data_IF_244475017219
#
_entry.id   IF_244475017219
#
_cell.length_a   1.000
_cell.length_b   1.000
_cell.length_c   1.000
_cell.angle_alpha   90.00
_cell.angle_beta   90.00
_cell.angle_gamma   90.00
#
_symmetry.space_group_name_H-M   'P 1'
#
loop_
_entity.id
_entity.type
_entity.pdbx_description
1 polymer ?
#
# COMPACT_ATOMS: atom_id res chain seq x y z
N UNK A 1 12.84 1.25 35.00
CA UNK A 1 13.26 2.32 33.81
C UNK A 1 11.96 2.15 33.09
N UNK A 2 11.69 3.49 32.75
CA UNK A 2 10.27 3.65 32.23
C UNK A 2 10.57 3.62 30.46
N UNK A 3 9.31 3.25 29.49
CA UNK A 3 9.33 2.97 28.74
C UNK A 3 9.97 4.08 27.23
N UNK A 4 9.26 5.13 28.13
CA UNK A 4 9.04 6.97 27.70
C UNK A 4 10.78 7.14 27.83
N UNK A 5 11.72 6.94 28.71
CA UNK A 5 13.01 7.62 28.84
C UNK A 5 13.96 6.89 27.52
N UNK A 6 13.66 5.37 27.37
CA UNK A 6 14.20 4.61 26.13
C UNK A 6 13.34 5.15 24.92
N UNK A 7 12.17 5.82 25.15
CA UNK A 7 12.21 6.29 23.56
C UNK A 7 12.56 7.53 22.65
N UNK A 8 13.47 8.21 24.20
CA UNK A 8 14.05 9.71 23.41
C UNK A 8 15.40 9.22 22.91
N UNK A 9 16.20 8.23 23.52
CA UNK A 9 17.58 7.41 23.43
C UNK A 9 17.52 7.03 21.95
N UNK A 10 16.51 6.66 21.35
CA UNK A 10 16.30 6.24 20.04
C UNK A 10 16.61 7.41 19.01
N UNK A 11 16.31 8.20 19.21
CA UNK A 11 17.13 9.71 17.92
C UNK A 11 17.91 9.75 19.26
N UNK A 12 18.92 9.83 19.52
CA UNK A 12 20.23 10.22 19.92
C UNK A 12 21.40 9.95 18.45
N UNK A 13 22.05 10.79 18.51
CA UNK A 13 23.30 10.59 17.50
C UNK A 13 23.95 9.29 17.92
N UNK A 14 24.41 9.04 18.76
CA UNK A 14 25.13 7.61 19.37
C UNK A 14 24.78 6.41 18.94
N UNK A 15 25.34 5.59 18.09
CA UNK A 15 24.61 4.37 17.72
C UNK A 15 24.40 3.22 19.14
N UNK A 16 25.10 3.28 19.79
CA UNK A 16 25.22 2.15 20.73
C UNK A 16 24.23 2.49 21.67
N UNK A 17 24.02 4.09 21.79
CA UNK A 17 22.56 4.05 23.00
C UNK A 17 21.49 3.89 22.23
N UNK A 18 21.13 4.19 21.30
CA UNK A 18 20.16 3.94 20.23
C UNK A 18 20.14 2.59 19.96
N UNK A 19 20.87 2.00 19.77
CA UNK A 19 20.46 0.35 19.90
C UNK A 19 20.33 -0.44 21.45
N UNK A 20 21.06 0.06 22.54
CA UNK A 20 20.40 -0.36 23.66
C UNK A 20 19.25 -0.16 24.22
N UNK A 21 18.65 1.29 23.61
CA UNK A 21 17.22 1.68 23.87
C UNK A 21 16.24 0.80 23.15
N UNK A 22 16.37 0.80 22.13
CA UNK A 22 15.80 -0.44 20.66
C UNK A 22 15.57 -1.87 21.27
N UNK A 23 16.80 -2.33 22.42
CA UNK A 23 16.96 -3.86 23.22
C UNK A 23 15.63 -3.64 24.12
N UNK A 24 15.87 -2.43 25.09
CA UNK A 24 15.14 -2.09 25.99
C UNK A 24 13.94 -2.24 25.77
N UNK A 25 13.85 -1.33 25.13
CA UNK A 25 12.18 -0.81 24.31
C UNK A 25 11.86 -2.49 23.76
N UNK A 26 12.13 -3.33 22.82
CA UNK A 26 11.57 -4.48 22.73
C UNK A 26 11.22 -5.37 23.93
N UNK A 27 12.29 -5.46 24.94
CA UNK A 27 12.07 -6.04 26.07
C UNK A 27 10.84 -5.83 27.08
N UNK A 28 10.77 -4.39 26.96
CA UNK A 28 9.33 -3.92 28.21
C UNK A 28 8.28 -3.83 27.25
N UNK A 29 8.04 -3.63 26.23
CA UNK A 29 6.42 -4.33 24.88
C UNK A 29 6.51 -5.24 25.38
N UNK A 30 7.66 -6.43 25.08
CA UNK A 30 7.04 -7.55 25.04
C UNK A 30 6.46 -8.35 26.68
N UNK A 31 6.57 -7.48 27.45
CA UNK A 31 6.30 -7.84 29.05
C UNK A 31 5.31 -6.77 29.28
N UNK A 32 4.34 -6.24 28.77
CA UNK A 32 3.41 -5.52 28.88
C UNK A 32 2.07 -6.18 28.55
N UNK A 33 1.30 -6.61 29.76
CA UNK A 33 0.08 -6.61 29.22
C UNK A 33 -0.83 -6.53 28.05
N UNK A 34 -1.58 -7.29 27.97
CA UNK A 34 -2.95 -6.38 26.89
C UNK A 34 -3.33 -5.61 27.43
N UNK A 35 -3.93 -4.65 26.79
CA UNK A 35 -4.86 -3.37 26.80
C UNK A 35 -3.98 -2.33 27.60
N UNK A 36 -2.80 -2.55 27.28
CA UNK A 36 -1.82 -1.45 27.85
C UNK A 36 -1.98 -0.33 26.94
N UNK A 37 -2.25 1.17 28.16
CA UNK A 37 -3.08 2.48 27.93
C UNK A 37 -1.56 3.39 27.13
N UNK A 38 -1.78 3.26 25.74
CA UNK A 38 -0.52 3.99 25.19
C UNK A 38 -0.30 5.75 24.92
N UNK A 39 -1.19 6.36 25.25
CA UNK A 39 -1.42 7.36 24.81
C UNK A 39 0.07 8.12 25.65
N UNK A 40 0.28 7.69 26.85
CA UNK A 40 2.09 8.17 27.06
C UNK A 40 2.58 8.21 26.29
N UNK A 41 3.27 6.83 25.68
CA UNK A 41 4.04 6.12 24.75
C UNK A 41 4.05 7.10 23.74
N UNK A 42 2.96 6.97 23.20
CA UNK A 42 2.55 7.98 21.72
C UNK A 42 3.13 9.14 21.52
N UNK A 43 2.89 10.24 22.51
CA UNK A 43 3.31 11.24 22.76
C UNK A 43 4.49 11.68 22.55
N UNK A 44 5.09 10.58 23.31
CA UNK A 44 6.93 10.74 23.79
C UNK A 44 7.22 10.42 22.10
N UNK A 45 6.66 9.24 21.78
CA UNK A 45 7.33 8.58 20.23
C UNK A 45 7.29 10.22 19.52
N UNK A 46 6.00 10.76 19.31
CA UNK A 46 5.97 11.87 18.30
C UNK A 46 6.53 13.23 18.66
N UNK A 47 6.71 13.42 19.46
CA UNK A 47 7.53 14.76 19.91
C UNK A 47 9.01 14.18 20.13
N UNK A 48 9.45 13.24 20.76
CA UNK A 48 10.72 13.13 20.33
C UNK A 48 11.31 12.73 18.71
N UNK A 49 10.78 12.47 17.68
CA UNK A 49 9.98 12.58 16.42
C UNK A 49 10.62 13.94 15.94
N UNK A 50 9.94 14.93 16.65
CA UNK A 50 9.69 15.99 16.04
C UNK A 50 10.85 16.95 16.27
N UNK A 51 11.38 16.79 17.38
CA UNK A 51 12.86 17.11 18.30
C UNK A 51 13.93 16.81 17.60
N UNK A 52 13.82 15.93 16.78
CA UNK A 52 15.21 15.01 16.29
C UNK A 52 14.78 14.17 15.44
N UNK A 53 14.13 14.73 13.88
CA UNK A 53 13.32 14.50 12.75
C UNK A 53 14.84 13.36 12.17
N UNK A 54 15.75 13.38 12.27
CA UNK A 54 16.84 13.00 11.36
C UNK A 54 17.26 11.52 12.19
N UNK A 55 16.04 10.30 11.42
CA UNK A 55 16.45 9.26 11.89
C UNK A 55 17.71 8.35 10.99
N UNK A 56 18.74 7.69 11.27
CA UNK A 56 19.21 6.67 10.59
C UNK A 56 18.22 5.62 10.17
N UNK A 57 18.18 5.31 9.08
CA UNK A 57 17.28 4.08 8.01
C UNK A 57 16.97 2.76 8.97
N UNK A 58 18.19 2.37 9.54
CA UNK A 58 17.78 0.99 10.82
C UNK A 58 17.21 1.77 11.62
N UNK A 59 16.97 3.17 11.99
CA UNK A 59 16.37 3.18 13.35
C UNK A 59 14.91 3.47 13.11
N UNK A 60 14.36 4.10 11.55
CA UNK A 60 13.16 4.14 11.30
C UNK A 60 12.40 2.35 10.78
N UNK A 61 13.36 1.70 10.55
CA UNK A 61 12.74 0.35 10.44
C UNK A 61 12.57 -0.23 11.36
N UNK A 62 12.89 0.16 12.86
CA UNK A 62 12.94 -0.55 14.15
C UNK A 62 11.81 0.67 14.51
N UNK A 63 11.47 1.47 14.28
CA UNK A 63 10.81 2.06 14.89
C UNK A 63 9.21 1.89 14.52
N UNK A 64 8.99 1.42 13.44
CA UNK A 64 7.92 1.21 12.65
C UNK A 64 7.46 -0.40 13.11
N UNK A 65 8.58 -1.42 13.21
CA UNK A 65 8.79 -2.53 14.15
C UNK A 65 8.13 -2.47 15.97
N UNK A 66 8.38 -1.26 16.19
CA UNK A 66 8.35 -0.76 17.72
C UNK A 66 6.29 -0.32 17.63
N UNK A 67 6.20 0.43 16.63
CA UNK A 67 5.05 0.65 16.41
C UNK A 67 3.74 -0.91 16.43
N UNK A 68 4.15 -1.20 15.89
CA UNK A 68 3.42 -2.67 15.17
C UNK A 68 3.49 -3.09 16.58
N UNK A 69 4.76 -3.56 17.51
CA UNK A 69 4.62 -4.10 18.65
C UNK A 69 3.41 -3.26 20.02
N UNK A 70 3.65 -1.85 19.85
CA UNK A 70 2.88 -1.05 20.83
C UNK A 70 1.12 -1.38 20.38
N UNK A 71 1.14 -1.36 18.86
CA UNK A 71 -0.20 -1.53 18.38
C UNK A 71 -0.60 -3.25 18.83
N UNK A 72 -0.11 -4.31 18.84
CA UNK A 72 -0.86 -5.23 19.56
C UNK A 72 -0.73 -5.72 20.77
N UNK A 73 0.18 -4.99 21.90
CA UNK A 73 -0.38 -5.02 23.15
C UNK A 73 -1.00 -4.09 23.33
N UNK A 74 -1.49 -2.49 22.87
CA UNK A 74 -2.72 -1.37 23.01
C UNK A 74 -3.70 -2.20 22.86
N UNK A 75 -4.39 -2.93 22.09
CA UNK A 75 -5.52 -3.50 21.57
C UNK A 75 -6.56 -2.19 20.69
N UNK A 76 -5.78 -1.16 20.89
CA UNK A 76 -6.80 -0.13 20.81
C UNK A 76 -7.02 0.19 19.44
N UNK A 77 -8.36 -0.24 19.13
CA UNK A 77 -8.67 -0.32 17.63
C UNK A 77 -9.04 1.15 16.53
N UNK A 78 -8.22 2.29 17.35
CA UNK A 78 -8.14 3.34 16.88
C UNK A 78 -6.62 3.98 16.69
N UNK A 79 -5.57 3.16 16.96
CA UNK A 79 -4.35 2.93 16.91
C UNK A 79 -3.66 3.97 15.54
N UNK A 80 -3.96 3.44 14.73
CA UNK A 80 -3.63 4.27 13.41
C UNK A 80 -4.38 5.57 13.06
N UNK A 81 -5.63 5.80 13.60
CA UNK A 81 -6.01 6.85 13.83
C UNK A 81 -5.74 8.17 14.17
N UNK A 82 -5.11 7.66 15.46
CA UNK A 82 -4.16 8.67 16.64
C UNK A 82 -2.81 9.36 15.46
N UNK A 83 -2.60 11.09 15.86
CA UNK A 83 -2.39 11.70 14.82
C UNK A 83 -0.40 11.75 15.32
N UNK A 84 -0.61 11.48 16.44
CA UNK A 84 0.91 11.19 17.08
C UNK A 84 1.57 9.65 15.84
N UNK A 85 0.83 8.79 15.86
CA UNK A 85 1.37 7.77 14.81
C UNK A 85 1.14 8.05 13.17
N UNK A 86 0.54 8.80 12.97
CA UNK A 86 0.68 9.11 11.45
C UNK A 86 1.71 9.86 11.61
N UNK A 87 2.14 11.28 11.75
CA UNK A 87 2.69 11.97 12.07
C UNK A 87 3.96 11.36 11.93
N UNK A 88 4.53 10.16 12.80
CA UNK A 88 5.63 10.07 12.76
C UNK A 88 6.21 8.91 11.63
N UNK A 89 4.54 8.01 10.87
CA UNK A 89 5.11 7.02 10.05
C UNK A 89 5.40 8.10 8.49
N UNK A 90 4.41 9.14 8.57
CA UNK A 90 4.35 10.03 7.28
C UNK A 90 5.86 10.81 6.97
N UNK A 91 6.42 11.20 8.41
CA UNK A 91 7.59 11.64 8.49
C UNK A 91 8.59 10.82 8.23
N UNK A 92 8.81 9.35 8.38
CA UNK A 92 9.49 8.53 7.92
C UNK A 92 9.87 8.40 6.74
N UNK A 93 8.67 8.30 6.13
CA UNK A 93 8.61 7.89 4.52
C UNK A 93 8.81 9.09 3.59
N UNK A 94 8.58 10.48 4.09
CA UNK A 94 8.92 11.55 3.53
C UNK A 94 10.39 11.61 3.56
N UNK A 95 11.76 10.99 4.58
CA UNK A 95 13.09 10.98 4.93
C UNK A 95 13.78 10.27 4.25
N UNK A 96 13.30 9.10 3.80
CA UNK A 96 13.84 7.74 3.41
C UNK A 96 13.63 7.36 2.65
N UNK A 97 12.11 7.99 1.68
CA UNK A 97 11.57 7.10 0.73
C UNK A 97 10.79 6.14 0.87
N UNK A 98 9.81 4.98 0.17
CA UNK A 98 9.23 4.09 0.38
C UNK A 98 9.10 2.78 0.19
N UNK A 99 10.73 2.79 -0.96
CA UNK A 99 10.88 1.34 -1.22
C UNK A 99 11.27 0.52 -0.29
N UNK A 100 12.12 0.82 1.10
CA UNK A 100 12.56 -0.05 1.78
C UNK A 100 11.81 -0.43 3.04
N UNK A 101 10.53 0.22 3.27
CA UNK A 101 10.00 -0.39 4.33
C UNK A 101 8.05 -1.07 3.65
N UNK A 102 8.37 -1.26 2.50
CA UNK A 102 7.16 -2.43 2.03
C UNK A 102 6.28 -3.54 2.72
N UNK A 103 7.51 -4.20 3.47
CA UNK A 103 7.31 -5.37 4.08
C UNK A 103 6.89 -4.99 5.76
N UNK A 104 7.96 -4.21 5.95
CA UNK A 104 7.49 -3.65 7.46
C UNK A 104 6.65 -3.21 8.00
N UNK A 105 6.09 -2.32 6.84
CA UNK A 105 4.57 -1.24 6.82
C UNK A 105 3.36 -2.78 6.64
N UNK A 106 3.27 -3.48 5.81
CA UNK A 106 2.73 -4.80 5.68
C UNK A 106 2.77 -5.77 7.18
N UNK A 107 3.80 -6.22 7.54
CA UNK A 107 3.60 -6.92 8.94
C UNK A 107 2.95 -6.16 10.05
N UNK A 108 3.20 -4.71 10.24
CA UNK A 108 2.68 -3.55 11.32
C UNK A 108 1.02 -3.69 10.91
N UNK A 109 0.56 -3.82 9.67
CA UNK A 109 -0.78 -3.49 9.58
C UNK A 109 -1.36 -5.33 10.00
N UNK A 110 -0.76 -5.98 9.58
CA UNK A 110 -1.19 -7.07 9.76
C UNK A 110 -0.93 -7.70 11.68
N UNK A 111 -0.13 -7.93 11.99
CA UNK A 111 -0.13 -7.81 13.62
C UNK A 111 -1.34 -6.95 14.09
N UNK A 112 -1.48 -5.88 13.81
CA UNK A 112 -2.42 -4.69 14.55
C UNK A 112 -3.92 -5.33 14.59
N UNK A 113 -3.72 -5.96 12.79
CA UNK A 113 -5.27 -6.70 12.90
C UNK A 113 -5.58 -8.01 13.28
N UNK A 114 -4.88 -8.57 13.58
CA UNK A 114 -4.80 -10.11 14.26
C UNK A 114 -4.97 -9.45 15.55
N UNK A 115 -4.50 -8.77 15.98
CA UNK A 115 -4.61 -7.83 17.64
C UNK A 115 -5.76 -7.48 18.20
N UNK A 116 -6.39 -6.82 17.00
CA UNK A 116 -8.09 -6.38 17.04
C UNK A 116 -9.14 -7.57 16.99
N UNK A 117 -8.78 -9.29 16.69
CA UNK A 117 -9.65 -10.22 16.12
C UNK A 117 -9.21 -10.45 17.67
N UNK A 118 -8.60 -10.84 18.60
CA UNK A 118 -8.38 -11.31 19.40
C UNK A 118 -9.10 -10.47 20.76
N UNK A 119 -9.96 -9.33 20.40
CA UNK A 119 -10.77 -8.56 21.06
C UNK A 119 -12.66 -9.31 21.23
N UNK A 120 -12.69 -10.08 22.30
CA UNK A 120 -14.13 -10.38 22.03
C UNK A 120 -15.34 -9.24 21.99
N UNK A 121 -14.83 -8.02 23.01
CA UNK A 121 -15.91 -7.12 22.44
C UNK A 121 -16.36 -6.37 21.63
N UNK A 122 -15.54 -5.92 20.81
CA UNK A 122 -15.54 -4.94 19.76
C UNK A 122 -16.79 -5.49 18.49
N UNK A 123 -17.87 -4.62 18.86
CA UNK A 123 -18.81 -4.83 17.49
C UNK A 123 -18.89 -4.60 16.50
N UNK A 124 -19.25 -4.84 15.78
CA UNK A 124 -18.78 -5.18 14.27
C UNK A 124 -18.72 -3.97 13.51
N UNK A 125 -19.93 -2.85 14.19
CA UNK A 125 -20.30 -1.21 14.25
C UNK A 125 -19.17 -0.61 14.56
N UNK A 126 -18.89 -0.70 15.49
CA UNK A 126 -17.26 -0.36 16.15
C UNK A 126 -16.14 -0.68 15.63
N UNK A 127 -15.81 -1.50 14.49
CA UNK A 127 -14.69 -1.81 13.61
C UNK A 127 -15.01 -1.13 12.75
N UNK A 128 -16.11 -0.28 11.86
CA UNK A 128 -16.62 0.18 10.67
C UNK A 128 -16.31 1.62 10.93
N UNK A 129 -16.35 1.66 12.54
CA UNK A 129 -16.17 3.36 12.28
C UNK A 129 -14.84 3.36 12.61
N UNK A 130 -13.64 2.92 13.21
CA UNK A 130 -12.10 2.51 13.90
C UNK A 130 -11.72 2.56 11.51
N UNK A 131 -12.61 1.46 11.27
CA UNK A 131 -11.87 1.41 9.85
C UNK A 131 -12.01 2.89 8.73
N UNK A 132 -13.08 3.61 8.90
CA UNK A 132 -13.34 4.34 8.64
C UNK A 132 -12.53 5.95 8.76
N UNK A 133 -12.20 6.19 10.30
CA UNK A 133 -11.32 7.31 10.72
C UNK A 133 -10.05 6.83 11.02
N UNK A 134 -9.43 5.39 10.52
CA UNK A 134 -8.16 5.18 10.24
C UNK A 134 -7.80 5.50 8.72
N UNK A 135 -8.74 5.19 8.03
CA UNK A 135 -8.99 5.45 6.23
C UNK A 135 -8.88 6.81 6.18
N UNK A 136 -9.49 7.89 7.07
CA UNK A 136 -9.38 9.32 7.00
C UNK A 136 -8.33 9.90 6.52
N UNK A 137 -7.09 9.56 7.89
CA UNK A 137 -5.98 10.05 7.86
C UNK A 137 -5.07 9.59 6.66
N UNK A 138 -5.04 8.64 6.01
CA UNK A 138 -4.42 8.04 5.22
C UNK A 138 -5.11 8.64 3.88
N UNK A 139 -5.91 8.87 3.26
CA UNK A 139 -6.41 9.67 2.50
C UNK A 139 -5.90 11.11 2.05
N UNK A 140 -6.27 11.71 1.19
CA UNK A 140 -5.86 12.70 0.61
C UNK A 140 -7.02 13.75 1.44
N UNK A 141 -6.21 14.95 1.90
CA UNK A 141 -6.87 15.93 2.64
C UNK A 141 -7.74 17.01 1.68
N UNK A 142 -8.61 17.71 2.05
CA UNK A 142 -9.09 18.50 0.91
C UNK A 142 -7.89 19.59 -0.13
N UNK A 143 -6.77 19.65 0.74
CA UNK A 143 -6.10 20.50 0.01
C UNK A 143 -4.85 19.52 -1.05
N UNK A 144 -5.05 18.35 -0.83
CA UNK A 144 -3.93 17.22 -1.81
C UNK A 144 -4.81 17.20 -2.47
N UNK A 145 -4.52 17.00 -3.92
CA UNK A 145 -4.72 16.61 -5.20
C UNK A 145 -4.03 15.33 -5.32
N UNK A 146 -3.35 14.97 -5.07
CA UNK A 146 -2.76 13.37 -4.96
C UNK A 146 -2.31 12.81 -3.76
N UNK A 147 -2.37 11.82 -3.87
CA UNK A 147 -1.71 10.88 -2.76
C UNK A 147 -0.08 10.87 -2.87
N UNK A 148 0.03 10.70 -1.63
CA UNK A 148 1.77 11.18 -1.22
C UNK A 148 2.12 9.28 -1.32
N UNK A 149 3.40 9.06 -1.24
CA UNK A 149 3.80 7.72 -1.82
C UNK A 149 3.76 7.29 -0.17
N UNK A 150 4.16 7.78 1.13
CA UNK A 150 3.64 7.13 2.05
C UNK A 150 2.24 7.20 2.57
N UNK A 151 1.47 7.79 2.19
CA UNK A 151 -0.27 7.32 2.50
C UNK A 151 -0.58 6.27 1.82
N UNK A 152 0.43 5.94 0.23
CA UNK A 152 -0.22 4.87 -0.56
C UNK A 152 0.13 3.48 0.13
N UNK A 153 1.20 3.94 0.96
CA UNK A 153 2.04 2.15 0.92
C UNK A 153 0.76 2.07 2.32
N UNK A 154 0.44 2.90 2.98
CA UNK A 154 -0.37 2.79 3.74
C UNK A 154 -1.65 2.22 3.79
N UNK A 155 -1.89 2.51 2.85
CA UNK A 155 -3.63 2.51 2.57
C UNK A 155 -3.25 1.15 1.32
N UNK A 156 -2.15 0.62 0.72
CA UNK A 156 -1.80 -0.65 0.52
C UNK A 156 -1.89 -2.05 1.61
N UNK A 157 -0.96 -1.58 2.65
CA UNK A 157 -1.05 -2.36 3.61
C UNK A 157 -2.73 -2.98 4.63
N UNK A 158 -3.66 -1.94 4.75
CA UNK A 158 -4.79 -1.80 5.36
C UNK A 158 -5.53 -2.21 5.11
N UNK A 159 -5.74 -2.01 3.36
CA UNK A 159 -6.70 -2.63 2.23
C UNK A 159 -6.33 -3.97 2.56
N UNK A 160 -5.07 -4.70 2.82
CA UNK A 160 -5.01 -6.38 2.56
C UNK A 160 -5.69 -7.05 4.14
N UNK A 161 -6.13 -5.85 5.21
CA UNK A 161 -5.94 -6.18 6.40
C UNK A 161 -7.40 -6.19 7.00
N UNK A 162 -7.54 -4.86 7.47
CA UNK A 162 -8.27 -4.81 8.58
C UNK A 162 -9.33 -3.62 7.27
N UNK A 163 -9.45 -2.86 6.80
CA UNK A 163 -10.22 -2.03 6.09
C UNK A 163 -11.28 -2.86 4.85
N UNK A 164 -10.71 -3.78 4.61
CA UNK A 164 -11.50 -5.14 3.40
C UNK A 164 -12.38 -5.67 4.32
N UNK A 165 -11.91 -6.24 5.41
CA UNK A 165 -13.07 -7.00 6.34
C UNK A 165 -13.97 -6.25 7.07
N UNK A 166 -14.01 -4.98 7.63
CA UNK A 166 -14.84 -3.84 8.21
C UNK A 166 -15.01 -3.10 7.81
N UNK A 167 -14.58 -2.72 6.30
CA UNK A 167 -14.68 -1.04 5.63
C UNK A 167 -16.30 -1.10 4.67
N UNK A 168 -16.68 0.52 4.92
CA UNK A 168 -18.02 0.00 4.53
C UNK A 168 -17.86 -0.02 2.84
N UNK A 169 -18.82 0.20 1.75
CA UNK A 169 -18.62 0.40 0.54
C UNK A 169 -18.68 1.44 0.04
N UNK A 170 -18.83 2.61 0.98
CA UNK A 170 -18.73 3.84 0.70
C UNK A 170 -17.01 4.07 0.53
N UNK A 171 -16.20 3.32 1.98
CA UNK A 171 -14.95 3.42 2.50
C UNK A 171 -13.91 2.99 1.24
N UNK A 172 -14.33 1.72 0.62
CA UNK A 172 -13.67 1.04 -0.57
C UNK A 172 -13.79 2.07 -1.71
N UNK A 173 -15.10 2.53 -2.18
CA UNK A 173 -14.79 3.68 -3.55
C UNK A 173 -14.08 4.84 -3.35
N UNK A 174 -14.31 4.95 -1.93
CA UNK A 174 -13.16 6.66 -2.05
C UNK A 174 -12.06 6.06 -1.90
N UNK A 175 -11.58 5.35 -2.01
CA UNK A 175 -9.80 4.39 -2.11
C UNK A 175 -9.80 4.71 -3.72
N UNK A 176 -10.88 3.85 -3.77
CA UNK A 176 -10.55 3.36 -5.68
C UNK A 176 -10.60 4.99 -6.23
N UNK A 177 -11.07 5.81 -6.23
CA UNK A 177 -11.63 6.90 -6.55
C UNK A 177 -10.00 7.77 -6.19
N UNK A 178 -9.20 7.96 -5.36
CA UNK A 178 -7.85 8.23 -5.14
C UNK A 178 -6.92 7.26 -5.94
N UNK A 179 -7.25 5.83 -6.35
CA UNK A 179 -6.43 5.38 -7.14
C UNK A 179 -6.90 5.85 -8.50
N UNK A 180 -7.84 6.27 -9.27
CA UNK A 180 -8.33 6.18 -10.05
C UNK A 180 -7.46 7.72 -10.44
N UNK A 181 -7.51 8.62 -9.58
CA UNK A 181 -7.23 10.01 -10.02
C UNK A 181 -5.13 10.04 -10.26
N UNK A 182 -4.86 9.32 -9.38
CA UNK A 182 -3.25 9.03 -9.79
C UNK A 182 -2.94 8.35 -11.04
N UNK A 183 -3.80 7.42 -11.16
CA UNK A 183 -4.25 6.55 -12.85
C UNK A 183 -4.30 7.51 -13.63
N UNK A 184 -4.92 8.72 -13.62
CA UNK A 184 -5.30 9.64 -14.60
C UNK A 184 -3.95 10.62 -15.05
N UNK A 185 -3.23 10.81 -13.28
CA UNK A 185 -2.38 11.98 -13.11
C UNK A 185 -1.27 11.09 -13.62
N UNK A 186 -1.08 9.46 -14.14
CA UNK A 186 0.37 8.86 -14.18
C UNK A 186 1.19 8.64 -13.45
N UNK A 187 0.98 9.17 -12.02
CA UNK A 187 1.49 8.98 -10.80
C UNK A 187 1.43 7.60 -10.54
N UNK A 188 1.13 6.42 -11.29
CA UNK A 188 0.59 4.85 -10.69
C UNK A 188 2.50 4.74 -9.80
N UNK A 189 3.09 5.06 -9.76
CA UNK A 189 4.43 4.62 -9.01
C UNK A 189 4.31 5.06 -7.51
N UNK A 190 3.37 6.03 -7.51
CA UNK A 190 2.52 6.44 -5.86
C UNK A 190 1.96 5.30 -5.30
N UNK A 191 1.13 4.66 -6.19
CA UNK A 191 0.11 3.48 -6.08
C UNK A 191 0.94 2.21 -6.13
N UNK A 192 1.20 1.29 -5.05
CA UNK A 192 1.79 0.36 -4.98
C UNK A 192 0.68 -0.70 -6.30
N UNK A 193 1.25 -0.99 -7.24
CA UNK A 193 -0.04 -1.82 -8.00
C UNK A 193 -0.52 -2.68 -7.88
N UNK A 194 -0.16 -3.83 -6.69
CA UNK A 194 -0.91 -4.62 -5.80
C UNK A 194 -2.19 -4.12 -5.55
N UNK A 195 -2.23 -3.30 -4.85
CA UNK A 195 -3.02 -2.61 -4.32
C UNK A 195 -3.95 -1.80 -5.18
N UNK A 196 -4.24 -1.48 -6.45
CA UNK A 196 -4.74 -1.29 -7.68
C UNK A 196 -5.22 -2.70 -8.10
N UNK A 197 -4.52 -3.88 -8.24
CA UNK A 197 -4.74 -5.30 -8.53
C UNK A 197 -6.02 -5.67 -7.87
N UNK A 198 -5.67 -5.89 -6.47
CA UNK A 198 -6.29 -5.93 -5.39
C UNK A 198 -7.80 -5.53 -5.17
N UNK A 199 -7.73 -4.35 -5.34
CA UNK A 199 -9.30 -3.35 -5.91
C UNK A 199 -9.84 -3.71 -6.97
N UNK A 200 -9.44 -4.42 -8.20
CA UNK A 200 -10.35 -4.82 -9.24
C UNK A 200 -10.42 -6.37 -8.93
N UNK A 201 -10.10 -7.32 -8.65
CA UNK A 201 -9.89 -8.44 -8.12
C UNK A 201 -11.49 -8.64 -7.03
N UNK A 202 -12.01 -7.47 -6.39
CA UNK A 202 -13.02 -7.35 -5.47
C UNK A 202 -14.28 -6.42 -6.02
N UNK A 203 -13.27 -5.41 -6.55
CA UNK A 203 -14.56 -4.59 -7.60
C UNK A 203 -15.55 -4.94 -8.32
N UNK A 204 -15.57 -6.16 -9.09
CA UNK A 204 -15.93 -7.57 -9.85
C UNK A 204 -17.11 -7.91 -9.22
N UNK A 205 -16.87 -8.57 -7.44
CA UNK A 205 -17.86 -9.15 -7.21
C UNK A 205 -18.05 -8.13 -6.40
N UNK A 206 -19.42 -7.13 -6.15
CA UNK A 206 -20.83 -6.89 -5.45
C UNK A 206 -20.45 -5.71 -5.19
N UNK A 207 -20.03 -4.82 -5.92
CA UNK A 207 -20.09 -3.32 -5.94
C UNK A 207 -21.44 -2.54 -6.54
N UNK A 208 -21.85 -1.67 -5.88
CA UNK A 208 -23.00 -0.66 -6.91
C UNK A 208 -22.79 -0.15 -7.94
N UNK A 209 -21.37 -0.17 -8.29
CA UNK A 209 -21.35 0.54 -9.41
C UNK A 209 -19.52 -0.28 -9.49
N UNK A 210 -19.51 -1.36 -10.62
CA UNK A 210 -18.48 -2.07 -10.38
C UNK A 210 -17.52 -0.91 -11.58
N UNK A 211 -16.31 -1.61 -11.63
CA UNK A 211 -15.52 -0.83 -12.52
C UNK A 211 -16.01 -0.86 -14.10
N UNK A 212 -16.14 -0.33 -14.77
CA UNK A 212 -16.99 -0.65 -16.32
C UNK A 212 -15.44 -0.25 -16.61
N UNK A 213 -15.77 -1.17 -18.24
CA UNK A 213 -14.15 -1.34 -19.23
C UNK A 213 -13.95 -0.20 -19.47
N UNK A 214 -14.00 1.01 -19.62
CA UNK A 214 -13.81 2.47 -19.77
C UNK A 214 -12.70 2.56 -18.92
N UNK A 215 -13.04 2.45 -17.15
CA UNK A 215 -12.54 2.78 -16.47
C UNK A 215 -10.92 1.94 -16.34
N UNK A 216 -11.13 0.17 -16.08
CA UNK A 216 -10.17 -0.67 -16.93
C UNK A 216 -9.54 -0.20 -18.00
N UNK A 217 -10.36 0.27 -19.03
CA UNK A 217 -9.02 0.51 -20.38
C UNK A 217 -8.27 1.97 -20.02
N UNK A 218 -8.71 2.78 -19.34
CA UNK A 218 -7.75 4.06 -18.95
C UNK A 218 -6.77 3.54 -17.77
N UNK A 219 -6.55 2.58 -17.28
CA UNK A 219 -5.70 1.93 -15.89
C UNK A 219 -4.90 1.36 -16.95
N UNK A 220 -5.39 0.53 -18.11
CA UNK A 220 -4.21 -0.46 -18.70
C UNK A 220 -3.52 0.68 -19.31
N UNK A 221 -4.01 1.58 -20.50
CA UNK A 221 -3.18 2.70 -21.08
C UNK A 221 -2.55 3.15 -19.95
N UNK A 222 -2.52 3.49 -18.58
CA UNK A 222 -1.76 4.62 -17.72
C UNK A 222 -0.64 3.74 -17.27
N UNK A 223 -0.33 2.13 -17.71
CA UNK A 223 0.26 1.73 -16.97
C UNK A 223 1.65 1.28 -17.99
N UNK A 224 1.46 1.29 -19.10
CA UNK A 224 2.44 1.75 -19.77
C UNK A 224 3.88 2.54 -19.80
N UNK A 225 3.67 3.53 -18.92
CA UNK A 225 5.19 4.37 -19.02
C UNK A 225 5.31 3.40 -17.69
N UNK A 226 4.78 3.45 -16.62
CA UNK A 226 5.31 3.10 -15.31
C UNK A 226 6.10 1.44 -15.63
N UNK A 227 5.83 0.86 -16.30
CA UNK A 227 6.44 -0.50 -16.98
C UNK A 227 7.00 -0.08 -17.38
N UNK A 228 7.32 0.60 -18.13
CA UNK A 228 8.73 1.21 -18.65
C UNK A 228 10.01 1.94 -17.94
N UNK A 229 9.47 2.61 -17.07
CA UNK A 229 10.33 2.88 -16.21
C UNK A 229 11.01 1.96 -15.64
N UNK A 230 9.88 0.83 -14.64
CA UNK A 230 10.20 0.58 -13.83
C UNK A 230 11.37 -0.89 -14.89
N UNK A 231 11.16 -1.14 -15.92
CA UNK A 231 11.90 -2.00 -16.76
C UNK A 231 13.35 -1.51 -16.57
N UNK A 232 13.58 -0.40 -17.17
CA UNK A 232 14.70 0.63 -17.24
C UNK A 232 15.25 1.02 -15.84
N UNK A 233 14.71 0.73 -15.11
CA UNK A 233 15.47 0.82 -13.32
C UNK A 233 15.39 -0.35 -13.11
N UNK A 234 15.27 -1.32 -13.66
CA UNK A 234 15.24 -2.64 -13.19
C UNK A 234 14.59 -3.31 -12.10
N UNK A 235 13.20 -2.64 -11.83
CA UNK A 235 12.63 -2.71 -10.71
C UNK A 235 11.96 -4.26 -10.83
N UNK A 236 12.56 -5.09 -10.33
CA UNK A 236 11.96 -6.55 -10.81
C UNK A 236 10.58 -6.74 -9.83
N UNK A 237 9.99 -6.19 -8.85
CA UNK A 237 9.33 -6.12 -7.57
C UNK A 237 8.23 -5.28 -8.51
N UNK A 238 8.09 -3.66 -9.02
CA UNK A 238 7.36 -3.32 -9.23
C UNK A 238 6.79 -3.68 -11.18
N UNK A 239 7.71 -3.93 -11.52
CA UNK A 239 7.51 -4.77 -12.87
C UNK A 239 6.81 -5.80 -12.88
N UNK A 240 7.01 -6.78 -11.61
CA UNK A 240 6.08 -7.85 -11.42
C UNK A 240 4.58 -7.67 -10.81
N UNK A 241 4.09 -6.59 -10.00
CA UNK A 241 2.74 -6.01 -9.61
C UNK A 241 2.42 -4.89 -10.98
N UNK A 242 2.91 -5.03 -11.68
CA UNK A 242 2.47 -3.92 -12.77
C UNK A 242 1.72 -5.08 -14.13
N UNK A 243 3.14 -6.38 -14.04
CA UNK A 243 2.60 -7.41 -15.30
C UNK A 243 1.57 -8.36 -14.03
N UNK A 244 1.43 -8.46 -13.11
CA UNK A 244 -0.36 -8.84 -12.42
C UNK A 244 -1.05 -7.91 -12.28
N UNK A 245 -0.92 -6.70 -12.50
CA UNK A 245 -2.18 -5.44 -13.18
C UNK A 245 -2.58 -5.86 -13.96
N UNK A 246 -2.07 -5.69 -15.11
CA UNK A 246 -2.47 -6.59 -16.66
C UNK A 246 -2.74 -7.43 -16.67
N UNK A 247 -2.96 -8.35 -16.18
CA UNK A 247 -3.21 -9.99 -16.14
C UNK A 247 -4.21 -9.56 -15.41
N UNK A 248 -4.87 -9.29 -14.37
CA UNK A 248 -6.11 -8.77 -13.88
C UNK A 248 -7.26 -7.62 -14.69
N UNK A 249 -6.71 -6.77 -15.33
CA UNK A 249 -7.80 -6.22 -15.74
C UNK A 249 -7.56 -7.00 -17.07
N UNK A 250 -7.28 -8.31 -17.68
CA UNK A 250 -7.88 -8.07 -18.77
C UNK A 250 -8.27 -10.01 -18.86
N UNK A 251 -8.39 -10.53 -17.60
CA UNK A 251 -8.88 -11.89 -17.45
C UNK A 251 -10.42 -11.64 -17.25
N UNK A 252 -10.90 -10.42 -17.49
CA UNK A 252 -12.24 -10.12 -17.59
C UNK A 252 -12.74 -9.96 -18.99
N UNK A 253 -13.47 -10.54 -19.70
CA UNK A 253 -13.69 -10.84 -21.25
C UNK A 253 -14.55 -9.68 -22.05
N UNK A 254 -15.01 -9.06 -20.78
CA UNK A 254 -15.78 -7.89 -21.22
C UNK A 254 -14.99 -6.57 -21.50
N UNK A 255 -14.03 -6.38 -20.49
CA UNK A 255 -12.74 -5.35 -20.77
C UNK A 255 -12.14 -5.55 -22.04
N UNK A 256 -11.48 -6.41 -22.40
CA UNK A 256 -11.42 -7.53 -23.98
C UNK A 256 -12.05 -7.16 -24.89
N UNK A 257 -13.03 -7.14 -25.08
CA UNK A 257 -14.27 -7.49 -25.85
C UNK A 257 -14.28 -5.65 -26.13
N UNK A 258 -14.49 -4.96 -25.22
CA UNK A 258 -14.59 -3.37 -25.29
C UNK A 258 -13.68 -2.75 -25.50
N UNK A 259 -11.87 -2.89 -25.34
CA UNK A 259 -11.05 -2.61 -25.90
C UNK A 259 -10.97 -3.31 -27.60
N UNK A 260 -11.43 -4.19 -27.58
CA UNK A 260 -11.70 -4.54 -29.43
C UNK A 260 -12.60 -3.59 -30.24
N UNK A 261 -13.54 -3.08 -29.67
CA UNK A 261 -14.55 -2.26 -29.95
C UNK A 261 -13.87 -0.98 -30.01
N UNK A 262 -13.29 -0.49 -29.05
CA UNK A 262 -12.32 1.15 -29.33
C UNK A 262 -11.34 0.74 -30.58
N UNK A 263 -10.40 -0.33 -30.50
CA UNK A 263 -9.40 -0.58 -31.63
C UNK A 263 -10.07 -0.16 -32.64
N UNK A 264 -11.47 -0.49 -33.34
CA UNK A 264 -12.52 -0.51 -34.23
C UNK A 264 -12.23 1.06 -34.56
N UNK A 265 -12.19 1.94 -33.41
CA UNK A 265 -12.96 3.22 -33.46
C UNK A 265 -11.82 4.25 -33.44
N UNK A 266 -10.83 3.87 -32.11
CA UNK A 266 -9.79 4.93 -32.05
C UNK A 266 -8.54 4.10 -32.82
N UNK A 267 -7.92 3.87 -33.43
CA UNK A 267 -7.00 2.56 -33.92
C UNK A 267 -5.83 2.92 -33.62
N UNK A 268 -5.31 4.03 -33.81
CA UNK A 268 -4.34 4.73 -33.49
C UNK A 268 -3.36 4.95 -31.95
N UNK A 269 -4.78 5.21 -31.27
CA UNK A 269 -4.19 5.39 -29.57
C UNK A 269 -3.90 4.16 -29.21
N UNK A 270 -4.90 3.71 -28.99
CA UNK A 270 -5.04 2.15 -28.64
C UNK A 270 -3.86 1.50 -28.66
N UNK A 271 -3.72 1.10 -30.25
CA UNK A 271 -2.87 -0.09 -31.10
C UNK A 271 -1.13 0.76 -30.58
N UNK A 272 -1.30 1.97 -30.21
CA UNK A 272 0.04 2.07 -29.74
C UNK A 272 0.20 2.20 -28.32
N UNK A 273 -0.24 1.96 -27.24
CA UNK A 273 -0.20 1.64 -26.32
C UNK A 273 -0.24 0.30 -26.10
N UNK A 274 -0.71 -0.86 -26.83
CA UNK A 274 -0.65 -1.97 -27.02
C UNK A 274 0.90 -2.49 -27.62
N UNK A 275 1.38 -2.13 -28.40
CA UNK A 275 2.19 -2.26 -29.02
C UNK A 275 4.05 -2.00 -27.73
N UNK A 276 3.83 -1.12 -27.32
CA UNK A 276 4.19 -0.31 -26.72
C UNK A 276 4.56 -1.22 -24.74
N UNK A 277 3.29 -1.70 -24.50
CA UNK A 277 3.26 -2.45 -23.71
C UNK A 277 3.53 -4.07 -24.08
N UNK A 278 3.53 -4.10 -25.50
CA UNK A 278 4.05 -5.47 -25.63
C UNK A 278 5.36 -5.63 -25.94
N UNK A 279 6.25 -4.64 -26.55
CA UNK A 279 7.86 -3.85 -26.54
C UNK A 279 8.37 -3.91 -25.36
N UNK A 280 7.62 -3.33 -23.88
CA UNK A 280 8.18 -3.12 -22.85
C UNK A 280 8.22 -4.33 -22.67
N UNK A 281 7.15 -5.35 -22.14
CA UNK A 281 7.03 -6.64 -21.89
C UNK A 281 8.37 -8.02 -22.09
N UNK A 282 8.36 -7.78 -23.58
CA UNK A 282 9.37 -8.23 -24.37
C UNK A 282 10.97 -7.84 -23.36
N UNK A 283 11.16 -7.26 -23.10
CA UNK A 283 12.40 -6.03 -22.26
C UNK A 283 12.07 -6.42 -21.00
N UNK A 284 11.13 -7.34 -21.09
CA UNK A 284 11.33 -7.76 -19.28
C UNK A 284 11.89 -9.40 -19.06
N UNK A 285 13.19 -8.77 -19.24
CA UNK A 285 14.23 -10.37 -19.47
C UNK A 285 15.27 -9.99 -18.30
N UNK A 286 14.69 -10.19 -16.79
CA UNK A 286 15.92 -9.83 -15.74
C UNK A 286 16.47 -11.71 -15.74
N UNK A 287 17.49 -11.51 -15.24
CA UNK A 287 17.81 -13.00 -14.85
C UNK A 287 17.32 -12.85 -13.06
N UNK A 288 16.13 -13.09 -13.51
CA UNK A 288 14.43 -13.37 -12.47
C UNK A 288 13.98 -14.33 -11.74
N UNK A 289 13.62 -14.75 -10.92
CA UNK A 289 13.27 -15.28 -10.41
C UNK A 289 11.99 -16.15 -11.47
N UNK A 290 12.08 -17.34 -11.35
CA UNK A 290 10.80 -18.32 -12.21
C UNK A 290 9.29 -17.26 -12.26
N UNK A 291 9.01 -17.23 -10.68
CA UNK A 291 7.83 -16.29 -10.29
C UNK A 291 8.00 -15.21 -11.48
N UNK A 292 8.99 -14.25 -11.43
CA UNK A 292 8.52 -12.91 -12.01
C UNK A 292 8.24 -13.51 -13.86
N UNK A 293 9.11 -14.45 -14.27
CA UNK A 293 8.78 -14.60 -15.34
C UNK A 293 7.50 -15.34 -16.18
N UNK A 294 6.98 -16.34 -14.85
CA UNK A 294 5.56 -16.44 -15.35
C UNK A 294 4.57 -15.29 -15.17
N UNK A 295 4.97 -14.52 -14.36
CA UNK A 295 3.94 -12.71 -14.47
C UNK A 295 4.10 -12.67 -15.52
N UNK A 296 5.71 -12.09 -16.43
CA UNK A 296 5.35 -11.50 -17.67
C UNK A 296 4.66 -12.28 -18.64
N UNK A 297 5.00 -13.62 -18.67
CA UNK A 297 4.38 -14.57 -19.49
C UNK A 297 2.86 -14.44 -19.63
N UNK A 298 2.11 -14.20 -18.30
CA UNK A 298 0.62 -14.13 -18.40
C UNK A 298 0.42 -12.87 -18.51
N UNK A 299 1.24 -11.92 -18.42
CA UNK A 299 0.50 -10.51 -18.82
C UNK A 299 0.88 -10.74 -20.11
N UNK A 300 1.63 -11.37 -20.89
CA UNK A 300 2.06 -11.22 -23.06
C UNK A 300 0.91 -11.63 -22.78
N UNK A 301 0.52 -12.91 -22.37
CA UNK A 301 -0.78 -14.08 -22.82
C UNK A 301 -2.29 -13.17 -23.14
N UNK A 302 -2.40 -12.37 -22.10
CA UNK A 302 -4.04 -11.33 -21.46
C UNK A 302 -3.63 -10.90 -22.32
N UNK A 303 -2.41 -10.15 -22.61
CA UNK A 303 -2.77 -8.53 -23.58
C UNK A 303 -2.74 -9.18 -25.08
N UNK A 304 -2.13 -10.37 -25.81
CA UNK A 304 -2.14 -11.19 -26.75
C UNK A 304 -4.17 -11.46 -26.68
N UNK A 305 -4.42 -11.80 -26.02
CA UNK A 305 -5.95 -11.94 -26.05
C UNK A 305 -6.65 -11.13 -26.56
N UNK A 306 -6.42 -9.43 -26.29
CA UNK A 306 -7.12 -8.58 -27.22
C UNK A 306 -7.13 -8.90 -28.80
N UNK A 307 -6.33 -9.14 -29.16
CA UNK A 307 -5.96 -9.34 -30.68
C UNK A 307 -6.37 -10.64 -31.61
N UNK A 308 -5.92 -11.70 -30.51
CA UNK A 308 -5.98 -13.04 -30.85
C UNK A 308 -7.57 -14.05 -30.01
N UNK A 309 -8.66 -14.28 -30.25
CA UNK A 309 -9.86 -14.97 -29.59
C UNK A 309 -8.93 -16.07 -29.24
N UNK A 310 -8.78 -16.51 -27.72
CA UNK A 310 -8.37 -17.61 -27.26
C UNK A 310 -9.76 -19.04 -27.57
N UNK A 311 -9.67 -19.38 -28.42
CA UNK A 311 -10.48 -20.54 -29.17
C UNK A 311 -11.23 -21.38 -27.99
#
# INVERSE_FOLDING_TARGET
MRLEDNLRQIFWQNSSVRKEALTVIEQCLEQLPFGFRCSSTLFVLEKSYTEAPNLHIDTARKLIEIMAMISTRSGRPDFFSVVEVVTVLLGIFSQHGIAQFGSAVESMFLRFSHSLQLLPALSESCMRNYSRETLNMFLPNENEILLSAGKALCLKAMMRTFVWQYGSQTEIENVWHCVRITIETRRIETIHASLAQRIISVGFVGVVHPLNNAELGAMLKAIACPLNNAVNASDVGFCKALCALITSILSHQSVINYIRTLISTDFDYIVRTYFTLRSTLNRCNFNASRVFLDAVVQAKVALDAIFWPTS
#
